data_IF_759383879422
#
_entry.id   IF_759383879422
#
_cell.length_a   1.000
_cell.length_b   1.000
_cell.length_c   1.000
_cell.angle_alpha   90.00
_cell.angle_beta   90.00
_cell.angle_gamma   90.00
#
_symmetry.space_group_name_H-M   'P 1'
#
loop_
_entity.id
_entity.type
_entity.pdbx_description
1 polymer ?
#
# COMPACT_ATOMS: atom_id res chain seq x y z
N UNK A 1 3.51 14.53 -8.83
CA UNK A 1 3.24 15.31 -10.27
C UNK A 1 2.19 14.70 -10.78
N UNK A 2 0.49 14.72 -10.04
CA UNK A 2 -0.34 14.21 -10.67
C UNK A 2 -1.53 14.98 -10.62
N UNK A 3 -2.05 14.79 -11.99
CA UNK A 3 -3.71 15.75 -12.30
C UNK A 3 -4.73 15.32 -11.96
N UNK A 4 -6.04 15.18 -11.12
CA UNK A 4 -7.38 14.86 -11.01
C UNK A 4 -8.09 14.47 -12.66
N UNK A 5 -8.02 13.28 -12.76
CA UNK A 5 -9.19 12.90 -13.95
C UNK A 5 -10.29 13.36 -13.84
N UNK A 6 -10.69 13.89 -14.96
CA UNK A 6 -12.05 14.54 -15.56
C UNK A 6 -12.82 13.76 -15.91
N UNK A 7 -12.59 12.72 -15.35
CA UNK A 7 -13.70 11.25 -15.88
C UNK A 7 -14.86 11.43 -14.47
N UNK A 8 -14.60 11.97 -13.70
CA UNK A 8 -15.02 11.30 -12.48
C UNK A 8 -15.61 13.04 -11.71
N UNK A 9 -16.81 12.69 -10.84
CA UNK A 9 -16.61 14.69 -10.31
C UNK A 9 -15.72 14.71 -9.14
N UNK A 10 -15.24 15.70 -9.14
CA UNK A 10 -13.68 16.16 -8.23
C UNK A 10 -14.05 16.39 -6.94
N UNK A 11 -13.94 15.32 -5.52
CA UNK A 11 -14.06 16.07 -4.55
C UNK A 11 -13.96 17.44 -4.33
N UNK A 12 -14.33 17.70 -2.90
CA UNK A 12 -13.72 19.12 -2.47
C UNK A 12 -12.44 19.48 -2.20
N UNK A 13 -11.69 20.42 -2.38
CA UNK A 13 -10.40 20.77 -2.54
C UNK A 13 -9.69 20.08 -2.83
N UNK A 14 -9.45 19.12 -3.79
CA UNK A 14 -8.83 19.04 -5.33
C UNK A 14 -8.84 19.77 -5.93
N UNK A 15 -7.50 20.29 -6.99
CA UNK A 15 -7.63 21.78 -7.94
C UNK A 15 -8.47 20.99 -9.57
N UNK A 16 -8.58 22.01 -10.16
CA UNK A 16 -9.69 21.33 -11.20
C UNK A 16 -8.40 21.26 -13.01
N UNK A 17 -8.76 20.54 -13.24
CA UNK A 17 -7.86 20.02 -14.57
C UNK A 17 -8.11 21.84 -15.33
N UNK A 18 -6.59 22.11 -15.79
CA UNK A 18 -5.24 21.47 -16.17
C UNK A 18 -4.42 21.45 -14.81
N UNK A 19 -4.75 21.92 -13.72
CA UNK A 19 -4.24 22.50 -12.76
C UNK A 19 -3.34 21.04 -11.12
N UNK A 20 -2.15 21.08 -11.11
CA UNK A 20 -1.74 19.76 -10.61
C UNK A 20 -2.10 19.42 -9.06
N UNK A 21 -2.62 18.21 -8.19
CA UNK A 21 -2.68 18.35 -7.01
C UNK A 21 -0.89 18.71 -6.33
N UNK A 22 -1.21 19.12 -5.85
CA UNK A 22 0.01 19.81 -4.73
C UNK A 22 0.67 18.43 -3.93
N UNK A 23 2.07 18.34 -3.91
CA UNK A 23 2.71 17.38 -3.47
C UNK A 23 2.54 17.67 -1.78
N UNK A 24 2.39 16.78 -1.20
CA UNK A 24 1.71 16.98 0.46
C UNK A 24 3.22 17.21 1.12
N UNK A 25 2.67 17.92 2.27
CA UNK A 25 4.25 18.66 3.08
C UNK A 25 4.37 17.51 3.84
N UNK A 26 5.50 17.54 4.40
CA UNK A 26 5.99 16.63 5.60
C UNK A 26 4.87 16.18 6.88
N UNK A 27 4.54 17.16 6.99
CA UNK A 27 3.33 17.05 8.38
C UNK A 27 2.13 16.69 8.08
N UNK A 28 1.61 16.48 6.42
CA UNK A 28 0.88 16.04 6.54
C UNK A 28 0.87 14.78 6.20
N UNK A 29 2.12 14.11 5.75
CA UNK A 29 2.14 12.86 5.41
C UNK A 29 2.79 12.00 6.84
N UNK A 30 3.11 12.89 7.78
CA UNK A 30 2.74 12.03 9.44
C UNK A 30 1.79 11.81 9.46
N UNK A 31 0.91 12.95 9.58
CA UNK A 31 -0.44 12.96 9.75
C UNK A 31 -1.44 11.70 8.76
N UNK A 32 -1.04 11.56 7.64
CA UNK A 32 -1.31 10.32 7.03
C UNK A 32 -1.20 8.83 7.51
N UNK A 33 0.39 8.70 8.06
CA UNK A 33 0.81 7.48 8.34
C UNK A 33 0.40 7.01 9.89
N UNK A 34 0.16 8.32 10.40
CA UNK A 34 -0.79 8.13 11.95
C UNK A 34 -2.18 8.02 11.77
N UNK A 35 -2.55 8.46 10.89
CA UNK A 35 -3.96 7.54 10.47
C UNK A 35 -4.38 6.31 9.52
N UNK A 36 -2.85 5.60 9.26
CA UNK A 36 -3.26 4.68 8.71
C UNK A 36 -3.50 4.36 7.40
N UNK A 37 -3.55 6.14 7.19
CA UNK A 37 -4.46 6.50 5.42
C UNK A 37 -3.02 5.70 4.24
N UNK A 38 -1.89 5.91 4.61
CA UNK A 38 -0.90 5.36 3.63
C UNK A 38 -0.09 4.64 4.75
N UNK A 39 0.77 3.37 3.98
CA UNK A 39 2.07 2.44 4.29
C UNK A 39 3.12 3.22 4.04
N UNK A 40 3.82 4.02 4.67
CA UNK A 40 4.95 4.75 4.31
C UNK A 40 5.73 4.78 5.50
N UNK A 41 7.04 4.91 5.55
CA UNK A 41 8.09 5.18 6.78
C UNK A 41 8.80 4.26 7.10
N UNK A 42 9.11 3.89 8.53
CA UNK A 42 9.94 2.91 8.73
C UNK A 42 8.84 1.53 8.90
N UNK A 43 9.84 0.46 9.33
CA UNK A 43 9.55 -1.12 9.11
C UNK A 43 7.97 -1.04 10.36
N UNK A 44 8.56 -0.45 11.71
CA UNK A 44 7.53 -0.23 12.36
C UNK A 44 6.21 -0.08 12.22
N UNK A 45 6.37 1.98 11.31
CA UNK A 45 4.85 2.45 11.42
C UNK A 45 3.92 1.82 10.29
N UNK A 46 5.15 1.41 8.97
CA UNK A 46 4.40 0.59 8.13
C UNK A 46 3.54 -1.19 9.09
N UNK A 47 4.60 -1.63 9.83
CA UNK A 47 3.70 -3.00 10.62
C UNK A 47 2.66 -2.38 11.24
N UNK A 48 2.60 -1.62 11.75
CA UNK A 48 1.21 -1.05 12.63
C UNK A 48 -0.20 -0.27 11.63
N UNK A 49 0.82 -0.06 10.07
CA UNK A 49 -0.58 0.33 9.33
C UNK A 49 -1.33 -0.98 8.77
N UNK A 50 0.27 -1.73 8.30
CA UNK A 50 -0.97 -3.62 7.48
C UNK A 50 -1.51 -4.09 8.64
N UNK A 51 -1.33 -3.90 9.86
CA UNK A 51 -1.88 -4.26 11.03
C UNK A 51 -3.58 -4.25 10.99
N UNK A 52 -3.82 -3.17 11.46
CA UNK A 52 -4.92 -2.52 10.80
C UNK A 52 -5.74 -2.65 10.06
N UNK A 53 -5.38 -3.23 8.70
CA UNK A 53 -5.73 -3.95 7.92
C UNK A 53 -6.02 -5.57 8.00
N UNK A 54 -5.03 -6.01 8.47
CA UNK A 54 -5.02 -7.69 8.98
C UNK A 54 -6.10 -7.54 10.36
N UNK A 55 -6.63 -6.73 10.80
CA UNK A 55 -7.24 -6.96 12.10
C UNK A 55 -8.99 -6.56 11.80
N UNK A 56 -9.04 -6.13 10.69
CA UNK A 56 -10.53 -6.17 9.41
C UNK A 56 -10.89 -6.86 8.75
N UNK A 57 -9.93 -8.46 8.62
CA UNK A 57 -10.00 -9.78 8.02
C UNK A 57 -9.29 -9.40 6.47
N UNK A 58 -8.96 -8.48 6.04
CA UNK A 58 -7.99 -8.00 4.36
C UNK A 58 -7.21 -9.50 4.50
N UNK A 59 -7.31 -10.13 3.41
CA UNK A 59 -6.50 -11.17 2.54
C UNK A 59 -5.36 -11.00 1.99
N UNK A 60 -5.34 -9.91 1.39
CA UNK A 60 -4.11 -9.45 0.35
C UNK A 60 -4.47 -7.99 0.63
N UNK A 61 -2.93 -6.93 0.51
CA UNK A 61 -3.18 -5.69 0.14
C UNK A 61 -2.01 -5.72 -1.09
N UNK A 62 -2.15 -4.16 -1.79
CA UNK A 62 -1.47 -4.02 -3.30
C UNK A 62 -0.70 -2.84 -3.13
N UNK A 63 0.19 -2.59 -3.11
CA UNK A 63 0.57 -1.06 -3.50
C UNK A 63 1.38 -0.89 -4.66
N UNK A 64 0.79 0.42 -4.60
CA UNK A 64 1.12 1.03 -5.95
C UNK A 64 2.51 2.36 -5.98
N UNK A 65 3.71 1.90 -5.58
CA UNK A 65 4.71 2.65 -5.41
C UNK A 65 5.03 3.63 -6.65
N UNK A 66 5.13 3.07 -8.02
CA UNK A 66 5.29 3.41 -9.13
C UNK A 66 4.38 4.42 -9.37
N UNK A 67 3.37 4.97 -8.77
CA UNK A 67 2.02 5.75 -9.24
C UNK A 67 2.60 7.12 -8.82
N UNK A 68 3.80 7.46 -8.02
CA UNK A 68 4.77 8.78 -7.87
C UNK A 68 5.50 8.62 -8.60
N UNK A 69 5.94 10.22 -8.23
CA UNK A 69 7.38 10.41 -8.58
C UNK A 69 8.71 9.66 -8.42
N UNK A 70 8.41 8.56 -7.52
CA UNK A 70 9.54 8.20 -7.09
C UNK A 70 10.41 7.09 -7.99
N UNK A 71 11.82 7.29 -7.74
CA UNK A 71 12.66 6.70 -8.75
C UNK A 71 12.57 4.83 -8.21
N UNK A 72 12.80 4.20 -9.51
CA UNK A 72 12.29 2.52 -9.97
C UNK A 72 13.75 2.19 -8.35
N UNK A 73 14.74 2.63 -8.48
CA UNK A 73 15.44 2.20 -7.07
C UNK A 73 15.28 2.29 -5.94
N UNK A 74 14.67 3.33 -5.61
CA UNK A 74 14.21 3.84 -3.99
C UNK A 74 13.11 2.57 -4.15
N UNK A 75 12.23 2.36 -5.61
CA UNK A 75 10.99 1.49 -4.97
C UNK A 75 11.77 -0.14 -4.55
N UNK A 76 12.46 -0.59 -5.04
CA UNK A 76 13.21 -1.67 -5.43
C UNK A 76 14.00 -1.92 -4.32
N UNK A 77 14.90 -0.89 -3.20
CA UNK A 77 15.37 -1.13 -1.55
C UNK A 77 14.21 -0.87 -1.13
N UNK A 78 13.55 -0.17 -0.54
CA UNK A 78 11.63 -0.46 0.01
C UNK A 78 11.07 -1.83 -0.11
N UNK A 79 10.87 -2.50 -1.26
CA UNK A 79 10.53 -3.93 -1.58
C UNK A 79 11.60 -4.53 -0.55
N UNK A 80 12.65 -4.57 -0.54
CA UNK A 80 13.90 -5.45 0.08
C UNK A 80 13.05 -5.24 1.51
N UNK A 81 13.43 -3.92 1.69
CA UNK A 81 13.24 -4.32 3.18
C UNK A 81 11.75 -4.35 3.93
N UNK A 82 10.56 -4.42 2.85
CA UNK A 82 9.64 -4.39 2.97
C UNK A 82 9.51 -6.04 3.60
N UNK A 83 9.72 -6.25 2.58
CA UNK A 83 9.86 -8.53 2.44
C UNK A 83 10.82 -8.66 3.66
N UNK A 84 11.92 -7.54 4.45
CA UNK A 84 12.79 -8.47 4.91
C UNK A 84 12.19 -8.07 6.43
N UNK A 85 11.41 -6.89 6.75
CA UNK A 85 11.63 -6.10 8.38
C UNK A 85 9.63 -6.87 8.52
N UNK A 86 9.27 -6.64 7.54
CA UNK A 86 7.28 -6.27 7.95
C UNK A 86 6.67 -7.62 7.27
N UNK A 87 6.87 -8.27 5.89
CA UNK A 87 6.13 -9.66 5.53
C UNK A 87 6.40 -10.82 6.73
N UNK A 88 7.25 -10.37 7.49
CA UNK A 88 7.83 -12.03 8.40
C UNK A 88 6.82 -11.87 9.69
N UNK A 89 6.48 -10.88 9.92
CA UNK A 89 5.30 -10.88 11.01
C UNK A 89 4.23 -10.94 11.09
N UNK A 90 3.77 -10.88 9.43
CA UNK A 90 2.30 -11.40 9.03
C UNK A 90 2.51 -12.83 8.48
N UNK A 91 2.96 -13.06 7.63
CA UNK A 91 3.43 -14.44 6.46
C UNK A 91 4.10 -15.16 7.41
N UNK A 92 3.68 -15.91 8.45
CA UNK A 92 5.02 -17.00 9.05
C UNK A 92 4.70 -18.00 8.74
N UNK A 93 4.74 -18.60 7.82
CA UNK A 93 4.27 -20.10 6.99
C UNK A 93 5.60 -19.97 6.15
N UNK A 94 6.38 -20.89 5.77
CA UNK A 94 7.50 -21.46 5.53
C UNK A 94 7.27 -21.35 4.03
N UNK A 95 6.34 -21.39 3.44
CA UNK A 95 5.05 -21.31 2.53
C UNK A 95 4.40 -20.22 2.47
N UNK A 96 4.78 -19.00 1.64
CA UNK A 96 3.86 -17.95 1.17
C UNK A 96 2.00 -18.01 1.24
N UNK A 97 1.58 -17.42 2.22
CA UNK A 97 0.03 -17.43 2.14
C UNK A 97 -0.87 -17.50 0.99
N UNK A 98 0.09 -16.62 -0.02
CA UNK A 98 -0.81 -16.86 -1.51
C UNK A 98 -0.29 -17.77 -2.43
N UNK A 99 0.53 -18.91 -1.67
CA UNK A 99 0.33 -20.21 -2.68
C UNK A 99 -0.65 -20.98 -1.47
N UNK A 100 -1.23 -21.08 -0.49
CA UNK A 100 -2.11 -21.67 0.34
C UNK A 100 -3.52 -21.67 -0.43
N UNK A 101 -3.55 -19.77 -0.22
CA UNK A 101 -5.08 -19.47 -0.93
C UNK A 101 -5.16 -19.82 -2.22
N UNK A 102 -4.41 -20.02 -2.88
CA UNK A 102 -4.12 -20.56 -4.79
C UNK A 102 -4.98 -22.10 -4.54
N UNK A 103 -3.68 -22.87 -3.95
CA UNK A 103 -4.10 -24.07 -3.45
C UNK A 103 -5.80 -24.73 -3.11
N UNK A 104 -5.88 -24.51 -1.77
CA UNK A 104 -7.28 -23.97 -1.45
C UNK A 104 -8.61 -23.71 -2.53
N UNK A 105 -8.33 -22.37 -2.93
CA UNK A 105 -9.00 -22.32 -4.25
C UNK A 105 -9.19 -23.57 -5.38
N UNK A 106 -7.64 -23.92 -5.75
CA UNK A 106 -7.97 -25.13 -7.01
C UNK A 106 -8.80 -26.40 -6.44
N UNK A 107 -8.64 -26.67 -5.39
CA UNK A 107 -9.01 -27.82 -4.42
C UNK A 107 -10.72 -27.60 -4.30
N UNK A 108 -11.16 -26.36 -4.32
CA UNK A 108 -12.78 -25.49 -4.02
C UNK A 108 -13.50 -26.03 -5.71
N UNK A 109 -12.50 -26.03 -6.60
CA UNK A 109 -13.46 -25.88 -7.70
C UNK A 109 -14.28 -27.47 -8.19
N UNK A 110 -15.14 -27.27 -8.35
CA UNK A 110 -15.84 -28.73 -9.04
C UNK A 110 -14.94 -29.00 -10.04
N UNK A 111 -14.75 -30.33 -10.33
CA UNK A 111 -14.22 -31.33 -11.55
C UNK A 111 -14.60 -30.78 -12.87
#
# INVERSE_FOLDING_TARGET
MFRYLDTFPKPPGIPTWPDVIPEPTPAELDKRIDAGLVTIGTPEECSRAVQGYADIGADQLVFGMLSSTMPIDVCVEALETFGTHVIPQFDKDPLHSTTRQREEWLASVPA
#
